data_IF_384333354704
#
_entry.id   IF_384333354704
#
_cell.length_a   1.000
_cell.length_b   1.000
_cell.length_c   1.000
_cell.angle_alpha   90.00
_cell.angle_beta   90.00
_cell.angle_gamma   90.00
#
_symmetry.space_group_name_H-M   'P 1'
#
loop_
_entity.id
_entity.type
_entity.pdbx_description
1 polymer ?
#
# COMPACT_ATOMS: atom_id res chain seq x y z
N UNK A 1 -19.62 -48.82 -66.61
CA UNK A 1 -19.40 -47.08 -66.69
C UNK A 1 -19.15 -46.93 -65.30
N UNK A 2 -18.28 -46.44 -64.63
CA UNK A 2 -17.78 -47.09 -63.65
C UNK A 2 -17.02 -45.31 -63.12
N UNK A 3 -17.57 -44.50 -62.36
CA UNK A 3 -17.41 -42.98 -62.47
C UNK A 3 -16.35 -43.00 -61.33
N UNK A 4 -14.91 -42.87 -61.63
CA UNK A 4 -13.84 -42.51 -60.44
C UNK A 4 -14.37 -41.51 -60.27
N UNK A 5 -14.36 -41.36 -58.88
CA UNK A 5 -14.03 -40.36 -57.52
C UNK A 5 -12.98 -39.36 -57.74
N UNK A 6 -12.69 -38.39 -58.05
CA UNK A 6 -11.68 -37.62 -57.94
C UNK A 6 -10.97 -37.28 -56.41
N UNK A 7 -9.95 -37.80 -56.13
CA UNK A 7 -8.77 -37.41 -54.83
C UNK A 7 -8.91 -36.35 -55.08
N UNK A 8 -9.38 -35.34 -53.55
CA UNK A 8 -9.44 -34.19 -53.32
C UNK A 8 -7.98 -34.06 -52.69
N UNK A 9 -7.05 -33.00 -53.55
CA UNK A 9 -5.84 -32.52 -53.18
C UNK A 9 -5.63 -31.86 -51.32
N UNK A 10 -4.77 -32.55 -51.01
CA UNK A 10 -4.54 -31.99 -49.42
C UNK A 10 -4.11 -30.79 -49.56
N UNK A 11 -4.77 -29.87 -49.06
CA UNK A 11 -4.02 -28.39 -49.02
C UNK A 11 -3.39 -28.44 -47.89
N UNK A 12 -2.19 -28.21 -47.66
CA UNK A 12 -0.98 -28.16 -46.56
C UNK A 12 -1.46 -26.24 -46.59
N UNK A 13 -2.73 -26.15 -44.89
CA UNK A 13 -2.33 -25.24 -44.72
C UNK A 13 -1.02 -24.83 -43.57
N UNK A 14 -0.46 -24.22 -44.43
CA UNK A 14 0.78 -23.62 -44.06
C UNK A 14 0.48 -22.74 -43.05
N UNK A 15 0.48 -22.66 -41.91
CA UNK A 15 0.20 -22.47 -40.38
C UNK A 15 0.39 -20.96 -40.43
N UNK A 16 -0.55 -19.33 -40.18
CA UNK A 16 0.20 -18.39 -40.16
C UNK A 16 1.06 -18.17 -38.55
N UNK A 17 0.79 -18.70 -37.49
CA UNK A 17 2.12 -19.01 -36.60
C UNK A 17 3.31 -19.00 -36.68
N UNK A 18 3.38 -20.10 -37.96
CA UNK A 18 4.92 -20.21 -37.91
C UNK A 18 5.73 -18.79 -38.21
N UNK A 19 5.08 -17.70 -38.86
CA UNK A 19 5.87 -17.05 -39.44
C UNK A 19 6.29 -15.90 -38.75
N UNK A 20 5.42 -15.72 -37.82
CA UNK A 20 5.47 -14.97 -36.40
C UNK A 20 6.33 -15.19 -35.42
N UNK A 21 6.59 -16.54 -35.36
CA UNK A 21 7.68 -17.08 -34.22
C UNK A 21 8.64 -16.70 -34.72
N UNK A 22 9.12 -17.10 -35.98
CA UNK A 22 10.40 -17.00 -36.73
C UNK A 22 10.86 -15.66 -36.95
N UNK A 23 9.72 -14.26 -37.40
CA UNK A 23 9.94 -13.26 -36.85
C UNK A 23 10.56 -12.58 -35.89
N UNK A 24 9.61 -13.28 -34.80
CA UNK A 24 9.69 -12.68 -33.13
C UNK A 24 11.38 -12.86 -33.16
N UNK A 25 12.00 -14.44 -33.13
CA UNK A 25 13.44 -14.95 -32.96
C UNK A 25 14.31 -14.24 -33.81
N UNK A 26 13.77 -13.43 -35.34
CA UNK A 26 14.88 -12.72 -35.53
C UNK A 26 14.78 -11.49 -35.23
N UNK A 27 13.96 -10.79 -34.54
CA UNK A 27 14.14 -9.50 -34.12
C UNK A 27 14.90 -9.66 -32.58
N UNK A 28 14.39 -10.85 -32.17
CA UNK A 28 15.50 -11.01 -30.70
C UNK A 28 16.67 -10.54 -31.02
N UNK A 29 17.58 -11.65 -31.73
CA UNK A 29 18.47 -11.96 -32.29
C UNK A 29 19.50 -10.75 -32.67
N UNK A 30 18.38 -9.96 -33.50
CA UNK A 30 19.04 -9.04 -34.31
C UNK A 30 19.33 -7.35 -32.72
N UNK A 31 18.34 -7.58 -31.61
CA UNK A 31 18.60 -6.68 -30.32
C UNK A 31 20.11 -7.24 -29.74
N UNK A 32 19.51 -8.52 -29.83
CA UNK A 32 21.27 -8.89 -29.13
C UNK A 32 22.49 -8.64 -29.54
N UNK A 33 22.53 -8.96 -30.69
CA UNK A 33 23.71 -8.39 -31.62
C UNK A 33 24.13 -7.14 -31.12
N UNK A 34 23.13 -6.27 -31.47
CA UNK A 34 22.75 -4.55 -31.59
C UNK A 34 23.62 -3.64 -30.24
N UNK A 35 23.53 -5.02 -28.85
CA UNK A 35 23.41 -4.43 -27.72
C UNK A 35 24.43 -5.01 -27.08
N UNK A 36 24.99 -6.34 -28.17
CA UNK A 36 26.19 -7.47 -27.39
C UNK A 36 25.89 -7.77 -26.53
N UNK A 37 24.97 -8.19 -25.73
CA UNK A 37 24.41 -8.80 -24.56
C UNK A 37 22.84 -9.45 -25.05
N UNK A 38 22.95 -10.57 -24.33
CA UNK A 38 21.83 -11.61 -24.46
C UNK A 38 20.98 -11.30 -23.51
N UNK A 39 19.81 -11.41 -24.03
CA UNK A 39 18.40 -11.09 -22.62
C UNK A 39 18.13 -12.08 -21.59
N UNK A 40 18.17 -11.57 -20.48
CA UNK A 40 18.04 -12.64 -19.38
C UNK A 40 16.60 -13.20 -19.71
N UNK A 41 16.88 -14.52 -19.14
CA UNK A 41 15.85 -15.40 -19.19
C UNK A 41 14.82 -15.20 -18.10
N UNK A 42 15.53 -15.28 -17.17
CA UNK A 42 14.36 -14.24 -15.67
C UNK A 42 14.78 -13.11 -15.70
N UNK A 43 13.32 -11.65 -15.59
CA UNK A 43 13.13 -10.80 -15.11
C UNK A 43 13.21 -10.71 -13.72
N UNK A 44 13.27 -10.03 -12.32
CA UNK A 44 12.73 -9.97 -11.40
C UNK A 44 12.27 -8.34 -11.42
N UNK A 45 10.95 -7.94 -11.57
CA UNK A 45 10.22 -6.74 -11.38
C UNK A 45 10.30 -6.39 -9.91
N UNK A 46 10.82 -5.62 -9.53
CA UNK A 46 10.66 -5.02 -8.30
C UNK A 46 9.28 -4.09 -8.78
N UNK A 47 8.25 -4.02 -6.91
CA UNK A 47 7.37 -2.90 -7.54
C UNK A 47 8.03 -1.36 -7.00
N UNK A 48 7.46 -0.56 -7.35
CA UNK A 48 7.92 0.84 -7.05
C UNK A 48 7.94 1.07 -5.91
N UNK A 49 9.11 2.39 -5.30
CA UNK A 49 9.02 2.36 -3.99
C UNK A 49 7.86 3.13 -3.31
N UNK A 50 7.50 2.51 -2.13
CA UNK A 50 5.96 3.05 -1.95
C UNK A 50 6.12 4.69 -1.31
N UNK A 51 5.80 5.54 -1.93
CA UNK A 51 6.53 6.97 -1.57
C UNK A 51 5.16 7.67 -0.87
N UNK A 52 5.25 8.12 0.15
CA UNK A 52 4.04 9.26 0.71
C UNK A 52 3.85 10.77 -0.46
N UNK A 53 2.77 10.69 -1.11
CA UNK A 53 1.99 10.96 -1.99
C UNK A 53 1.27 11.88 -1.27
N UNK A 54 0.90 13.67 -1.65
CA UNK A 54 -0.24 14.25 -1.25
C UNK A 54 -1.91 13.60 -1.27
N UNK A 55 -2.01 12.95 0.12
CA UNK A 55 -3.61 12.32 -0.05
C UNK A 55 -2.91 10.99 0.21
N UNK A 56 -1.90 10.56 0.66
CA UNK A 56 -1.60 9.45 1.46
C UNK A 56 -1.72 9.51 2.90
N UNK A 57 -1.94 8.78 3.68
CA UNK A 57 -2.55 8.76 4.89
C UNK A 57 -4.10 8.76 5.27
N UNK A 58 -3.94 8.38 6.59
CA UNK A 58 -5.76 8.52 6.91
C UNK A 58 -6.00 9.97 7.42
N UNK A 59 -7.57 10.11 6.83
CA UNK A 59 -8.22 11.18 6.78
C UNK A 59 -8.16 11.58 8.46
N UNK A 60 -8.03 12.99 8.71
CA UNK A 60 -8.53 14.01 10.06
C UNK A 60 -9.97 13.35 10.71
N UNK A 61 -10.04 12.27 11.80
CA UNK A 61 -11.10 12.76 12.12
C UNK A 61 -12.07 13.40 12.81
N UNK A 62 -13.43 13.39 12.63
CA UNK A 62 -14.01 14.71 13.06
C UNK A 62 -14.57 14.61 14.22
N UNK A 63 -15.00 15.65 15.02
CA UNK A 63 -15.16 16.14 16.28
C UNK A 63 -15.88 14.70 17.33
N UNK A 64 -16.71 14.63 15.98
CA UNK A 64 -17.73 12.95 16.80
C UNK A 64 -16.97 11.66 16.60
N UNK A 65 -16.23 11.20 15.92
CA UNK A 65 -14.95 10.43 16.26
C UNK A 65 -14.40 10.65 17.00
N UNK A 66 -13.57 11.53 17.33
CA UNK A 66 -12.63 12.05 18.04
C UNK A 66 -13.77 11.69 19.83
N UNK A 67 -14.72 12.14 20.28
CA UNK A 67 -15.46 11.86 21.42
C UNK A 67 -15.84 10.58 21.73
N UNK A 68 -16.11 9.58 20.13
CA UNK A 68 -16.50 8.46 20.51
C UNK A 68 -15.03 7.63 20.71
N UNK A 69 -14.08 7.86 20.54
CA UNK A 69 -12.88 7.02 20.54
C UNK A 69 -12.42 7.53 21.76
N UNK A 70 -12.80 8.60 22.49
CA UNK A 70 -12.57 8.75 24.07
C UNK A 70 -13.41 8.14 24.60
N UNK A 71 -14.93 7.80 24.66
CA UNK A 71 -15.82 7.48 25.28
C UNK A 71 -15.64 5.54 25.38
N UNK A 72 -15.31 4.91 24.10
CA UNK A 72 -14.80 3.89 24.26
C UNK A 72 -13.31 3.56 25.27
N UNK A 73 -12.76 4.31 25.49
CA UNK A 73 -11.34 3.48 26.02
C UNK A 73 -12.25 3.10 27.71
N UNK A 74 -11.78 3.00 28.28
CA UNK A 74 -12.18 2.20 29.98
C UNK A 74 -11.44 3.37 30.75
N UNK A 75 -12.43 3.71 31.53
CA UNK A 75 -11.87 4.78 32.78
C UNK A 75 -10.99 3.80 33.47
N UNK A 76 -10.39 4.69 34.19
CA UNK A 76 -9.32 4.33 35.48
C UNK A 76 -9.10 5.43 36.27
N UNK A 77 -8.98 4.69 37.60
CA UNK A 77 -8.41 5.64 38.60
C UNK A 77 -7.41 6.18 38.68
N UNK A 78 -7.33 7.59 39.04
CA UNK A 78 -6.39 8.59 39.35
C UNK A 78 -5.44 7.94 40.76
N UNK A 79 -4.21 8.45 41.11
CA UNK A 79 -3.92 7.52 41.92
C UNK A 79 -3.50 8.79 43.22
N UNK A 80 -3.93 10.20 42.51
CA UNK A 80 -3.69 11.43 43.29
C UNK A 80 -4.90 11.80 43.80
N UNK A 81 -6.26 11.83 43.14
CA UNK A 81 -7.23 12.34 43.26
C UNK A 81 -8.15 11.65 43.34
N UNK A 82 -7.92 10.07 43.55
CA UNK A 82 -8.60 9.01 43.70
C UNK A 82 -9.99 8.66 42.74
N UNK A 83 -10.69 9.76 41.68
CA UNK A 83 -11.47 10.00 41.11
C UNK A 83 -11.76 8.89 39.44
N UNK A 84 -12.28 8.18 38.73
CA UNK A 84 -12.66 7.57 37.42
C UNK A 84 -13.02 8.49 36.44
N UNK A 85 -11.65 8.21 35.88
CA UNK A 85 -11.66 9.49 34.51
C UNK A 85 -10.86 9.48 33.29
N UNK A 86 -10.56 9.60 32.71
CA UNK A 86 -9.73 9.96 31.24
C UNK A 86 -8.40 10.17 31.92
N UNK A 87 -8.02 10.81 32.70
CA UNK A 87 -6.54 11.54 33.13
C UNK A 87 -5.92 10.03 34.28
N UNK A 88 -4.74 10.20 34.46
CA UNK A 88 -3.96 9.29 35.52
C UNK A 88 -3.11 10.33 36.06
N UNK A 89 -2.94 9.99 37.71
CA UNK A 89 -1.48 10.80 38.49
C UNK A 89 -1.04 11.71 37.29
N UNK A 90 -0.37 11.95 36.50
CA UNK A 90 0.90 12.81 35.75
C UNK A 90 0.22 13.68 35.19
N UNK A 91 -1.62 13.57 35.17
CA UNK A 91 -2.20 14.46 34.22
C UNK A 91 -3.63 14.83 34.88
N UNK A 92 -3.36 14.60 36.76
CA UNK A 92 -4.12 15.23 36.96
C UNK A 92 -4.67 16.80 36.96
N UNK A 93 -5.78 17.07 36.63
CA UNK A 93 -6.06 18.32 36.77
C UNK A 93 -6.34 19.22 37.41
N UNK A 94 -6.89 18.58 38.94
CA UNK A 94 -6.68 19.22 40.10
C UNK A 94 -5.68 19.61 40.82
N UNK A 95 -4.82 18.81 40.42
CA UNK A 95 -3.28 19.12 41.14
C UNK A 95 -3.09 20.01 40.49
N UNK A 96 -2.61 20.09 39.13
CA UNK A 96 -2.29 20.98 38.23
C UNK A 96 -2.49 22.42 38.13
N UNK A 97 -4.10 22.59 38.84
CA UNK A 97 -4.49 23.86 38.93
C UNK A 97 -4.19 24.14 40.22
N UNK A 98 -4.42 23.23 41.69
CA UNK A 98 -3.77 23.43 43.08
C UNK A 98 -2.22 24.39 42.67
N UNK A 99 -1.18 23.78 42.11
CA UNK A 99 0.30 23.97 41.59
C UNK A 99 0.30 25.25 40.95
N UNK A 100 -0.33 25.39 40.25
CA UNK A 100 -0.39 26.15 39.45
C UNK A 100 -1.18 28.20 40.67
N UNK A 101 -2.16 27.33 41.72
CA UNK A 101 -2.23 28.67 42.29
C UNK A 101 -1.42 28.90 43.61
N UNK A 102 -0.54 27.65 44.21
CA UNK A 102 0.35 28.24 44.56
C UNK A 102 1.38 28.75 44.15
N UNK A 103 2.00 28.58 42.79
CA UNK A 103 2.51 29.48 42.20
C UNK A 103 2.39 30.45 41.88
N UNK A 104 1.31 31.21 41.78
CA UNK A 104 0.76 32.55 41.96
C UNK A 104 1.01 33.38 42.95
N UNK A 105 0.80 32.53 44.18
CA UNK A 105 0.59 33.02 45.33
C UNK A 105 2.02 33.38 45.60
N UNK A 106 2.67 32.55 45.79
CA UNK A 106 4.39 32.69 46.03
C UNK A 106 5.02 33.68 44.74
N UNK A 107 4.38 34.56 43.92
CA UNK A 107 5.12 34.97 42.91
C UNK A 107 4.42 36.75 43.44
N UNK A 108 3.09 36.79 44.16
CA UNK A 108 2.55 38.14 44.76
C UNK A 108 3.09 38.50 46.23
N UNK A 109 4.47 37.56 46.72
CA UNK A 109 5.20 38.06 47.61
C UNK A 109 6.60 38.31 47.09
#
# INVERSE_FOLDING_TARGET
>A
MDYETPSTSHVDNQSPVDDIVENTAQKKKLMEEFYGVEAPQEVDVQPPEVVSTKGCGSRLPSRVEKVLKLKSKPLRQCKKCQEWGHHDSRNCDKFKEKEKLRSRRNSDV
#
